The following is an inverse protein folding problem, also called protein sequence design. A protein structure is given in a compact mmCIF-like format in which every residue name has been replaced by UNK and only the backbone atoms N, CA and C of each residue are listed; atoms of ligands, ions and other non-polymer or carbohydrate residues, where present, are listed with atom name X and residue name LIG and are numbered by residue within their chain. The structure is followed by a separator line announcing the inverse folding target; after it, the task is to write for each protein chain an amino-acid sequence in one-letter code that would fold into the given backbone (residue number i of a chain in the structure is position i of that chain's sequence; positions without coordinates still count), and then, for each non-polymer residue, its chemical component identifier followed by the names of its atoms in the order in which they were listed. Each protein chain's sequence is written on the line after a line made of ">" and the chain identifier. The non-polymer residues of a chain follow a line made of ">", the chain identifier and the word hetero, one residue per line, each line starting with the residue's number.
data_IF_444707750354
#
_entry.id   IF_444707750354
#
_cell.length_a   1.000
_cell.length_b   1.000
_cell.length_c   1.000
_cell.angle_alpha   90.00
_cell.angle_beta   90.00
_cell.angle_gamma   90.00
#
_symmetry.space_group_name_H-M   'P 1'
#
loop_
_entity.id
_entity.type
_entity.pdbx_description
1 polymer ?
#
# COMPACT_ATOMS: atom_id res chain seq x y z
N UNK A 1 9.41 -1.94 9.69
CA UNK A 1 9.83 -2.00 8.28
C UNK A 1 8.92 -1.26 7.54
N UNK A 2 9.49 -0.47 6.51
CA UNK A 2 9.10 0.05 6.02
C UNK A 2 9.29 0.08 4.17
N UNK A 3 7.89 0.05 3.40
CA UNK A 3 8.39 -0.58 1.80
C UNK A 3 9.23 0.43 1.26
N UNK A 4 9.52 1.39 1.57
CA UNK A 4 10.20 2.27 0.57
C UNK A 4 12.06 2.78 1.55
N UNK A 5 11.96 1.42 2.27
CA UNK A 5 13.55 1.29 3.36
C UNK A 5 14.40 0.95 1.97
N UNK A 6 15.69 1.85 2.25
CA UNK A 6 16.94 1.80 1.61
C UNK A 6 17.83 0.78 2.21
N UNK A 7 17.57 0.21 3.61
CA UNK A 7 19.15 0.07 4.32
C UNK A 7 20.03 0.78 5.15
N UNK A 8 19.18 2.14 4.91
CA UNK A 8 20.30 3.45 5.21
C UNK A 8 19.63 3.60 6.62
N UNK A 9 20.78 3.84 7.75
CA UNK A 9 19.70 4.82 8.61
C UNK A 9 19.40 6.26 8.52
N UNK A 10 17.60 6.36 8.02
CA UNK A 10 16.98 7.46 8.54
C UNK A 10 17.27 8.73 9.46
N UNK A 11 17.88 9.79 9.75
CA UNK A 11 17.53 10.86 10.60
C UNK A 11 16.24 10.48 11.33
N UNK A 12 15.95 10.35 12.57
CA UNK A 12 15.11 9.99 13.42
C UNK A 12 13.86 11.46 13.77
N UNK A 13 14.84 12.77 14.06
CA UNK A 13 14.19 13.77 13.74
C UNK A 13 13.63 14.35 12.27
N UNK A 14 14.44 13.95 11.46
CA UNK A 14 13.65 14.22 10.48
C UNK A 14 12.11 13.40 9.76
N UNK A 15 12.55 11.88 10.09
CA UNK A 15 11.12 11.02 10.02
C UNK A 15 9.71 11.29 11.28
N UNK A 16 10.29 11.82 12.30
CA UNK A 16 9.24 12.28 12.98
C UNK A 16 8.41 13.45 12.73
N UNK A 17 9.42 14.44 11.94
CA UNK A 17 8.46 16.06 11.77
C UNK A 17 7.89 15.40 10.07
N UNK A 18 8.98 14.74 9.74
CA UNK A 18 7.83 14.09 7.77
C UNK A 18 6.94 13.25 8.27
N UNK A 19 6.60 12.23 8.99
CA UNK A 19 5.00 11.60 8.98
C UNK A 19 4.20 12.22 9.97
N UNK A 20 4.30 13.08 10.87
CA UNK A 20 3.78 13.99 11.33
C UNK A 20 2.29 13.46 12.09
N UNK A 21 1.34 13.44 11.30
CA UNK A 21 0.07 12.66 11.98
C UNK A 21 -0.54 11.81 10.67
N UNK A 22 0.37 11.58 10.10
CA UNK A 22 -0.31 10.72 8.82
C UNK A 22 -0.95 9.57 9.51
N UNK A 23 -0.34 8.26 10.36
CA UNK A 23 -0.94 7.39 11.08
C UNK A 23 -2.43 7.62 11.19
N UNK A 24 -2.63 8.98 11.66
CA UNK A 24 -4.47 9.09 12.14
C UNK A 24 -5.05 9.65 11.02
N UNK A 25 -4.56 10.20 9.82
CA UNK A 25 -5.34 10.57 8.57
C UNK A 25 -5.15 9.30 7.62
N UNK A 26 -4.27 8.43 7.73
CA UNK A 26 -4.81 7.38 7.13
C UNK A 26 -5.46 6.35 7.32
N UNK A 27 -6.12 6.42 8.40
CA UNK A 27 -6.84 5.60 8.74
C UNK A 27 -8.61 5.99 8.52
N UNK A 28 -8.78 7.30 7.96
CA UNK A 28 -9.66 7.93 7.60
C UNK A 28 -9.88 7.35 5.74
N UNK A 29 -8.16 7.46 5.27
CA UNK A 29 -8.28 7.26 4.04
C UNK A 29 -7.99 5.68 3.91
N UNK A 30 -7.85 4.99 4.44
CA UNK A 30 -7.85 2.89 4.39
C UNK A 30 -8.83 2.62 3.54
N UNK A 31 -10.42 2.99 3.81
CA UNK A 31 -11.64 2.52 2.67
C UNK A 31 -11.13 2.66 1.15
N UNK A 32 -10.52 4.06 0.60
CA UNK A 32 -10.48 4.23 -0.26
C UNK A 32 -9.46 3.96 -0.98
N UNK A 33 -7.95 3.30 0.04
CA UNK A 33 -6.77 2.55 -0.44
C UNK A 33 -7.05 1.34 -0.94
N UNK A 34 -8.00 0.49 -0.32
CA UNK A 34 -8.67 -0.71 -0.48
C UNK A 34 -9.11 -0.72 -1.74
N UNK A 35 -10.38 0.49 -1.70
CA UNK A 35 -10.72 0.30 -3.31
C UNK A 35 -9.65 0.28 -4.32
N UNK A 36 -8.79 1.31 -3.77
CA UNK A 36 -7.79 1.68 -4.99
C UNK A 36 -6.46 0.23 -5.53
N UNK A 37 -6.38 -0.49 -4.39
CA UNK A 37 -6.17 -1.59 -4.09
C UNK A 37 -6.51 -2.80 -4.87
N UNK A 38 -7.80 -2.39 -4.94
CA UNK A 38 -8.73 -4.00 -5.26
C UNK A 38 -8.75 -3.50 -7.04
N UNK A 39 -9.11 -2.09 -7.37
CA UNK A 39 -8.79 -1.87 -9.04
C UNK A 39 -7.57 -2.03 -9.45
N UNK A 40 -6.61 -2.24 -9.25
CA UNK A 40 -4.86 -2.11 -9.04
C UNK A 40 -4.82 -3.68 -9.28
N UNK A 41 -5.26 -4.30 -8.83
CA UNK A 41 -5.39 -6.19 -8.46
C UNK A 41 -5.65 -6.62 -9.81
N UNK A 42 -6.90 -5.95 -9.88
CA UNK A 42 -7.62 -6.37 -11.44
C UNK A 42 -7.12 -5.70 -12.70
N UNK A 43 -6.63 -4.60 -12.76
CA UNK A 43 -5.72 -3.93 -13.74
C UNK A 43 -4.38 -4.84 -13.90
N UNK A 44 -3.88 -5.43 -12.49
CA UNK A 44 -2.47 -6.06 -13.09
C UNK A 44 -2.20 -7.40 -13.54
N UNK A 45 -3.92 -8.22 -13.14
CA UNK A 45 -4.50 -9.42 -13.52
C UNK A 45 -5.24 -9.17 -15.57
N UNK A 46 -5.57 -8.41 -15.29
CA UNK A 46 -5.91 -7.67 -17.03
C UNK A 46 -4.86 -8.13 -17.77
N UNK A 47 -3.59 -7.38 -17.67
CA UNK A 47 -2.36 -7.18 -18.39
C UNK A 47 -1.67 -8.54 -17.98
N UNK A 48 -1.82 -9.42 -17.32
CA UNK A 48 -1.21 -10.73 -17.20
C UNK A 48 0.12 -10.95 -16.46
N UNK A 49 -0.06 -9.33 -15.47
CA UNK A 49 0.99 -9.69 -14.03
C UNK A 49 0.22 -10.49 -13.05
N UNK A 50 -0.81 -10.50 -13.17
CA UNK A 50 -1.05 -11.79 -12.08
C UNK A 50 -1.91 -13.12 -12.77
N UNK A 51 -1.62 -14.00 -12.05
CA UNK A 51 -2.86 -15.03 -12.35
C UNK A 51 -3.95 -14.61 -12.08
N UNK A 52 -5.11 -15.51 -12.30
CA UNK A 52 -6.41 -15.68 -11.89
C UNK A 52 -6.22 -16.46 -10.76
N UNK A 53 -5.29 -17.52 -10.16
CA UNK A 53 -5.35 -17.94 -8.64
C UNK A 53 -5.12 -16.72 -8.01
N UNK A 54 -4.06 -15.73 -8.50
CA UNK A 54 -3.51 -14.77 -7.03
C UNK A 54 -4.93 -13.50 -7.17
N UNK A 55 -5.06 -13.44 -7.84
CA UNK A 55 -6.46 -12.20 -7.97
C UNK A 55 -7.05 -12.39 -7.18
N UNK A 56 -7.79 -14.00 -7.46
CA UNK A 56 -8.64 -14.60 -6.49
C UNK A 56 -8.35 -14.79 -4.94
N UNK A 57 -7.19 -14.94 -4.85
CA UNK A 57 -6.51 -14.98 -3.68
C UNK A 57 -6.77 -13.51 -2.81
N UNK A 58 -6.44 -12.31 -3.97
CA UNK A 58 -6.18 -10.76 -3.15
C UNK A 58 -7.47 -10.22 -3.13
N UNK A 59 -8.68 -10.42 -3.82
CA UNK A 59 -9.62 -10.22 -4.15
C UNK A 59 -10.67 -10.44 -2.91
N UNK A 60 -10.44 -11.60 -1.79
CA UNK A 60 -11.46 -11.99 -1.23
C UNK A 60 -13.05 -11.65 -1.15
N UNK A 61 -14.09 -12.20 -1.93
CA UNK A 61 -15.00 -12.26 -2.30
C UNK A 61 -16.13 -13.31 -0.99
#
# INVERSE_FOLDING_TARGET
>A
MKLWDKGISVNKAIEDFTVGKDRELDLYLAPFDILGSMAHVTMLNSIGLLENSERKNLLYE
#
